data_IF_341478835236
#
_entry.id   IF_341478835236
#
_cell.length_a   1.000
_cell.length_b   1.000
_cell.length_c   1.000
_cell.angle_alpha   90.00
_cell.angle_beta   90.00
_cell.angle_gamma   90.00
#
_symmetry.space_group_name_H-M   'P 1'
#
loop_
_entity.id
_entity.type
_entity.pdbx_description
1 polymer ?
#
# COMPACT_ATOMS: atom_id res chain seq x y z
N UNK A 1 -11.23 -20.37 -20.05
CA UNK A 1 -12.39 -19.20 -20.46
C UNK A 1 -12.62 -19.05 -18.71
N UNK A 2 -12.46 -18.81 -17.79
CA UNK A 2 -12.22 -18.23 -16.52
C UNK A 2 -11.42 -16.59 -16.83
N UNK A 3 -9.90 -17.17 -16.64
CA UNK A 3 -9.05 -16.29 -17.26
C UNK A 3 -9.30 -15.26 -17.92
N UNK A 4 -10.19 -15.60 -19.13
CA UNK A 4 -10.37 -14.48 -19.68
C UNK A 4 -11.80 -13.10 -19.45
N UNK A 5 -12.54 -14.01 -18.73
CA UNK A 5 -13.52 -13.24 -18.22
C UNK A 5 -12.94 -12.07 -17.05
N UNK A 6 -12.26 -12.48 -16.40
CA UNK A 6 -11.31 -11.46 -15.44
C UNK A 6 -10.56 -10.76 -15.94
N UNK A 7 -10.01 -10.93 -17.58
CA UNK A 7 -9.29 -9.97 -18.04
C UNK A 7 -10.22 -8.72 -18.39
N UNK A 8 -11.19 -9.39 -19.14
CA UNK A 8 -12.02 -8.46 -19.83
C UNK A 8 -12.64 -7.59 -18.69
N UNK A 9 -13.11 -7.75 -17.33
CA UNK A 9 -13.65 -7.35 -16.21
C UNK A 9 -12.75 -6.38 -15.67
N UNK A 10 -11.47 -6.85 -15.57
CA UNK A 10 -10.28 -5.52 -15.39
C UNK A 10 -9.96 -4.57 -16.19
N UNK A 11 -10.49 -4.85 -17.35
CA UNK A 11 -10.48 -3.95 -18.51
C UNK A 11 -11.22 -3.05 -18.61
N UNK A 12 -12.52 -3.79 -18.08
CA UNK A 12 -13.93 -2.90 -17.53
C UNK A 12 -13.73 -1.62 -17.17
N UNK A 13 -13.63 -2.17 -16.15
CA UNK A 13 -13.17 -1.07 -14.59
C UNK A 13 -12.19 0.20 -14.90
N UNK A 14 -10.97 -0.63 -15.33
CA UNK A 14 -9.75 0.77 -15.61
C UNK A 14 -10.23 1.52 -16.93
N UNK A 15 -10.80 1.07 -17.94
CA UNK A 15 -11.80 1.93 -18.58
C UNK A 15 -12.58 2.86 -18.19
N UNK A 16 -13.75 2.63 -17.35
CA UNK A 16 -14.94 2.92 -16.49
C UNK A 16 -13.34 4.45 -15.57
N UNK A 17 -12.95 3.16 -15.13
CA UNK A 17 -11.82 4.62 -13.96
C UNK A 17 -10.98 6.15 -15.17
N UNK A 18 -10.95 5.56 -16.33
CA UNK A 18 -10.30 6.48 -17.39
C UNK A 18 -11.21 7.15 -17.64
N UNK A 19 -12.09 6.92 -17.74
CA UNK A 19 -12.95 7.62 -18.91
C UNK A 19 -13.75 8.58 -17.67
N UNK A 20 -14.13 8.27 -16.17
CA UNK A 20 -14.20 9.08 -15.24
C UNK A 20 -13.60 10.06 -15.24
N UNK A 21 -12.24 9.75 -15.20
CA UNK A 21 -10.65 10.51 -14.62
C UNK A 21 -10.64 11.51 -15.57
N UNK A 22 -10.96 11.00 -17.43
CA UNK A 22 -11.11 11.70 -18.50
C UNK A 22 -11.62 12.85 -18.55
N UNK A 23 -13.09 12.96 -17.73
CA UNK A 23 -13.84 14.07 -17.82
C UNK A 23 -13.55 14.81 -17.26
N UNK A 24 -12.89 14.14 -16.21
CA UNK A 24 -12.76 15.48 -15.06
C UNK A 24 -11.23 16.33 -15.02
N UNK A 25 -10.15 15.79 -15.85
CA UNK A 25 -9.41 16.18 -15.75
C UNK A 25 -8.89 17.12 -17.28
N UNK A 26 -9.69 17.20 -18.14
CA UNK A 26 -9.89 17.94 -19.19
C UNK A 26 -9.73 19.34 -19.07
N UNK A 27 -10.14 19.60 -17.65
CA UNK A 27 -10.68 21.12 -17.60
C UNK A 27 -9.72 22.02 -17.16
N UNK A 28 -8.42 21.21 -15.56
CA UNK A 28 -8.10 21.75 -14.72
C UNK A 28 -6.33 21.40 -15.02
N UNK A 29 -5.64 20.66 -15.84
CA UNK A 29 -4.43 20.02 -16.16
C UNK A 29 -3.92 19.07 -14.50
N UNK A 30 -3.13 19.01 -14.79
CA UNK A 30 -2.20 17.88 -14.26
C UNK A 30 -1.64 18.56 -12.96
N UNK A 31 -0.83 19.80 -12.86
CA UNK A 31 -0.61 20.34 -11.69
C UNK A 31 -1.39 20.60 -10.56
N UNK A 32 -2.60 21.41 -11.59
CA UNK A 32 -3.82 21.42 -10.53
C UNK A 32 -3.94 20.28 -9.97
N UNK A 33 -4.36 19.23 -10.84
CA UNK A 33 -4.98 18.13 -9.83
C UNK A 33 -4.18 17.73 -8.46
N UNK A 34 -2.52 17.79 -9.18
CA UNK A 34 -1.43 17.13 -8.02
C UNK A 34 -1.59 18.02 -6.74
N UNK A 35 -1.56 19.54 -6.99
CA UNK A 35 -1.96 20.60 -5.69
C UNK A 35 -2.72 20.84 -4.65
N UNK A 36 -4.07 20.75 -5.66
CA UNK A 36 -5.04 19.92 -5.19
C UNK A 36 -5.40 19.01 -4.51
N UNK A 37 -4.60 18.02 -4.68
CA UNK A 37 -5.05 16.38 -3.87
C UNK A 37 -4.10 17.25 -3.06
N UNK A 38 -3.10 17.63 -2.52
CA UNK A 38 -1.74 17.77 -1.70
C UNK A 38 -1.14 17.00 -2.00
N UNK A 39 -0.36 16.66 -3.43
CA UNK A 39 0.67 16.03 -3.43
C UNK A 39 1.67 16.17 -3.81
N UNK A 40 2.22 17.65 -3.99
CA UNK A 40 2.93 18.56 -3.91
C UNK A 40 3.90 18.82 -2.86
N UNK A 41 4.98 18.44 -2.60
CA UNK A 41 5.73 19.06 -1.12
C UNK A 41 6.65 19.84 -1.84
N UNK A 42 7.70 19.17 -2.15
CA UNK A 42 8.50 20.45 -3.00
C UNK A 42 8.44 20.45 -4.75
N UNK A 43 9.22 21.31 -5.33
CA UNK A 43 9.07 21.09 -6.79
C UNK A 43 11.02 21.93 -7.09
N UNK A 44 11.50 21.03 -7.98
CA UNK A 44 12.84 21.98 -7.96
C UNK A 44 13.16 23.01 -8.85
N UNK A 45 12.33 22.71 -9.71
CA UNK A 45 11.90 24.51 -10.79
C UNK A 45 10.42 24.15 -11.35
N UNK A 46 9.21 24.84 -10.57
CA UNK A 46 7.80 24.58 -10.60
C UNK A 46 7.59 25.22 -12.61
N UNK A 47 7.71 26.52 -13.03
CA UNK A 47 7.63 27.28 -13.85
C UNK A 47 8.16 26.07 -14.92
N UNK A 48 9.63 25.86 -14.97
CA UNK A 48 9.89 24.92 -15.65
C UNK A 48 9.79 23.38 -16.42
N UNK A 49 9.11 22.86 -14.75
CA UNK A 49 8.40 21.76 -14.53
C UNK A 49 7.23 21.71 -15.82
N UNK A 50 6.16 22.92 -15.60
CA UNK A 50 4.71 23.06 -16.00
C UNK A 50 5.30 22.81 -17.60
N UNK A 51 6.17 23.86 -17.85
CA UNK A 51 6.18 23.89 -19.28
C UNK A 51 6.88 23.15 -20.04
N UNK A 52 7.44 21.77 -19.97
CA UNK A 52 7.77 20.56 -20.10
C UNK A 52 7.44 19.92 -19.65
N UNK A 53 6.22 19.80 -19.10
CA UNK A 53 4.93 18.89 -19.31
C UNK A 53 3.46 19.33 -20.18
N UNK A 54 3.82 20.53 -20.86
CA UNK A 54 2.99 20.94 -21.60
C UNK A 54 3.24 20.50 -22.80
N UNK A 55 4.82 20.10 -23.16
CA UNK A 55 5.69 20.07 -24.47
C UNK A 55 5.13 18.73 -24.97
N UNK A 56 4.48 17.97 -24.17
CA UNK A 56 3.90 16.45 -24.94
C UNK A 56 4.12 15.81 -23.67
N UNK A 57 4.15 14.22 -24.42
CA UNK A 57 4.35 13.27 -23.59
C UNK A 57 5.69 13.04 -23.20
N UNK A 58 5.62 12.61 -21.98
CA UNK A 58 7.25 12.67 -20.89
C UNK A 58 7.42 11.67 -20.00
N UNK A 59 8.91 11.05 -20.26
CA UNK A 59 9.03 9.98 -19.28
C UNK A 59 9.49 10.55 -17.76
N UNK A 60 8.94 10.17 -16.86
CA UNK A 60 9.02 10.12 -15.56
C UNK A 60 9.28 8.99 -14.75
N UNK A 61 9.71 8.92 -13.61
CA UNK A 61 10.04 8.05 -12.60
C UNK A 61 9.56 8.08 -11.49
N UNK A 62 9.24 7.05 -11.05
CA UNK A 62 9.73 6.27 -9.04
C UNK A 62 10.51 5.31 -8.99
N UNK A 63 11.16 5.66 -8.00
CA UNK A 63 11.71 4.26 -7.60
C UNK A 63 10.91 3.35 -6.03
N UNK A 64 11.35 2.46 -6.03
CA UNK A 64 10.82 1.35 -5.15
C UNK A 64 11.65 0.30 -4.40
N UNK A 65 12.65 0.55 -3.52
CA UNK A 65 13.53 -0.11 -2.76
C UNK A 65 12.52 -1.32 -2.56
N UNK A 66 13.11 -3.16 -2.84
CA UNK A 66 12.39 -4.03 -2.19
C UNK A 66 12.79 -4.07 -0.56
N UNK A 67 12.09 -3.80 0.18
CA UNK A 67 12.18 -4.18 1.55
C UNK A 67 11.04 -5.50 1.84
N UNK A 68 10.87 -5.80 1.66
CA UNK A 68 10.17 -7.05 1.92
C UNK A 68 9.01 -7.49 0.36
N UNK A 69 8.68 -8.55 0.13
CA UNK A 69 7.86 -9.48 -0.59
C UNK A 69 6.67 -8.51 -1.17
N UNK A 70 6.06 -7.30 -0.37
CA UNK A 70 5.23 -6.94 -0.94
C UNK A 70 5.37 -5.38 -0.50
N UNK A 71 4.64 -4.33 -1.30
CA UNK A 71 4.51 -3.35 -1.05
C UNK A 71 3.72 -3.17 0.14
N UNK A 72 3.67 -2.15 0.46
CA UNK A 72 2.63 -1.75 2.05
C UNK A 72 1.96 -0.16 1.14
N UNK A 73 0.84 -0.14 2.24
CA UNK A 73 -0.35 1.08 2.21
C UNK A 73 0.23 2.68 1.37
N UNK A 74 1.72 2.68 1.83
CA UNK A 74 2.37 4.07 1.97
C UNK A 74 2.62 4.11 0.62
N UNK A 75 3.15 3.06 0.18
CA UNK A 75 3.55 2.93 -1.30
C UNK A 75 2.43 3.01 -2.38
N UNK A 76 1.41 3.16 -2.03
CA UNK A 76 -0.04 3.92 -3.03
C UNK A 76 0.30 5.21 -3.54
N UNK A 77 0.89 6.13 -2.28
CA UNK A 77 0.60 7.35 -3.01
C UNK A 77 1.47 7.71 -4.20
N UNK A 78 2.80 7.10 -4.36
CA UNK A 78 3.76 7.45 -5.50
C UNK A 78 2.57 6.51 -6.77
N UNK A 79 3.03 5.44 -6.35
CA UNK A 79 2.37 4.58 -7.60
C UNK A 79 0.63 5.29 -7.96
N UNK A 80 -0.09 5.64 -7.16
CA UNK A 80 -1.32 6.97 -7.82
C UNK A 80 -0.61 8.16 -8.28
N UNK A 81 0.36 8.38 -7.99
CA UNK A 81 0.56 9.67 -8.60
C UNK A 81 1.56 9.30 -9.84
N UNK A 82 2.39 8.06 -10.27
CA UNK A 82 2.74 7.98 -11.44
C UNK A 82 1.42 7.25 -12.30
N UNK A 83 0.05 6.89 -12.05
CA UNK A 83 -0.82 6.90 -12.95
C UNK A 83 -1.50 8.07 -13.21
N UNK A 84 -1.60 8.95 -12.56
CA UNK A 84 -2.20 10.42 -12.63
C UNK A 84 -1.15 11.20 -13.83
N UNK A 85 -0.10 10.79 -14.07
CA UNK A 85 0.79 11.11 -14.54
C UNK A 85 0.51 10.37 -16.37
N UNK A 86 0.26 9.26 -16.17
CA UNK A 86 0.16 8.24 -17.10
C UNK A 86 -1.33 8.36 -17.91
N UNK A 87 -2.54 8.92 -16.92
CA UNK A 87 -3.75 9.01 -17.64
C UNK A 87 -3.90 10.45 -18.21
N UNK A 88 -2.75 11.66 -17.82
CA UNK A 88 -2.21 12.34 -18.83
C UNK A 88 -1.82 12.71 -19.77
N UNK A 89 -1.10 11.42 -20.54
CA UNK A 89 -0.25 11.00 -21.54
C UNK A 89 1.00 11.00 -21.47
N UNK A 90 1.69 11.00 -20.49
CA UNK A 90 2.92 10.81 -19.82
C UNK A 90 3.52 9.35 -19.61
N UNK A 91 4.59 8.97 -20.11
CA UNK A 91 5.48 7.72 -19.99
C UNK A 91 5.28 7.45 -18.43
N UNK A 92 5.15 6.56 -17.57
CA UNK A 92 5.51 6.23 -16.10
C UNK A 92 6.92 5.08 -16.59
N UNK A 93 8.01 5.14 -15.53
CA UNK A 93 8.73 4.10 -15.27
C UNK A 93 8.59 3.83 -13.80
N UNK A 94 8.72 2.79 -13.51
CA UNK A 94 9.10 1.95 -12.37
C UNK A 94 10.34 1.55 -11.60
N UNK A 95 11.14 2.41 -11.46
CA UNK A 95 12.24 2.02 -11.45
C UNK A 95 12.60 0.63 -9.52
N UNK A 96 12.74 -0.22 -9.50
CA UNK A 96 12.49 -1.09 -8.64
C UNK A 96 14.59 -1.37 -8.73
N UNK A 97 14.94 -0.92 -7.42
CA UNK A 97 15.61 -1.62 -6.84
C UNK A 97 16.78 -2.63 -6.12
N UNK A 98 16.68 -3.36 -7.14
CA UNK A 98 17.56 -4.46 -7.18
C UNK A 98 19.02 -4.30 -6.82
N UNK A 99 19.72 -3.30 -6.94
CA UNK A 99 21.12 -2.73 -6.43
C UNK A 99 20.90 -2.08 -5.33
N UNK A 100 19.90 -1.39 -5.22
CA UNK A 100 19.98 -0.15 -4.04
C UNK A 100 19.22 -1.44 -2.80
N UNK A 101 18.56 -1.63 -3.16
CA UNK A 101 18.02 -2.96 -1.99
C UNK A 101 18.54 -3.44 -1.45
N UNK A 102 19.97 -3.96 -1.86
CA UNK A 102 21.32 -4.50 -1.18
C UNK A 102 22.35 -3.63 -0.12
N UNK A 103 21.76 -2.07 -0.17
CA UNK A 103 22.62 -1.41 0.06
C UNK A 103 21.85 -0.83 1.22
N UNK A 104 20.52 0.15 1.02
CA UNK A 104 19.50 0.49 2.23
C UNK A 104 20.16 1.72 2.14
N UNK A 105 18.22 2.58 2.07
CA UNK A 105 18.16 3.99 1.92
C UNK A 105 17.99 4.37 3.66
N UNK A 106 19.14 5.60 3.89
CA UNK A 106 18.62 6.07 5.24
C UNK A 106 18.18 6.75 5.25
N UNK A 107 17.26 7.65 4.44
CA UNK A 107 16.06 8.35 4.66
C UNK A 107 15.05 8.09 5.26
N UNK A 108 14.79 8.77 6.15
CA UNK A 108 13.62 8.65 6.50
C UNK A 108 13.71 7.77 8.14
N UNK A 109 14.91 7.12 8.46
CA UNK A 109 15.23 6.21 9.36
C UNK A 109 16.08 6.21 10.49
N UNK A 110 15.84 5.47 11.95
CA UNK A 110 16.92 5.75 12.64
C UNK A 110 18.35 4.82 12.98
N UNK A 111 17.72 3.76 12.21
CA UNK A 111 18.83 2.53 12.51
C UNK A 111 18.87 2.12 10.54
N UNK A 112 20.32 1.69 10.88
CA UNK A 112 20.81 0.98 9.75
C UNK A 112 20.05 -0.48 9.43
N UNK A 113 19.35 -0.47 7.86
CA UNK A 113 18.89 -1.41 7.35
C UNK A 113 20.27 -2.74 7.55
N UNK A 114 19.18 -3.84 8.01
CA UNK A 114 20.04 -5.03 7.65
C UNK A 114 20.11 -5.61 6.18
N UNK A 115 21.09 -6.20 6.28
CA UNK A 115 21.70 -6.35 4.45
C UNK A 115 21.42 -7.54 3.90
N UNK A 116 20.32 -7.56 2.80
CA UNK A 116 20.00 -8.96 2.37
C UNK A 116 20.40 -9.84 1.32
N UNK A 117 20.21 -10.91 1.23
CA UNK A 117 21.35 -11.67 0.22
C UNK A 117 20.59 -11.33 -1.33
N UNK A 118 21.57 -11.34 -2.36
CA UNK A 118 21.27 -10.95 -4.18
C UNK A 118 20.17 -11.79 -4.08
N UNK A 119 19.68 -13.03 -3.42
CA UNK A 119 18.54 -14.21 -4.07
C UNK A 119 17.13 -13.44 -3.55
N UNK A 120 17.88 -13.17 -1.93
CA UNK A 120 16.23 -12.28 -1.30
C UNK A 120 15.60 -11.44 -2.07
N UNK A 121 16.54 -10.26 -2.48
CA UNK A 121 16.13 -9.26 -3.22
C UNK A 121 15.57 -9.51 -4.57
N UNK A 122 16.15 -10.44 -4.81
CA UNK A 122 15.78 -10.60 -6.37
C UNK A 122 14.44 -11.23 -6.17
N UNK A 123 13.96 -12.46 -5.26
CA UNK A 123 12.80 -13.11 -5.47
C UNK A 123 11.77 -11.67 -4.81
N UNK A 124 12.03 -10.80 -4.17
CA UNK A 124 11.37 -9.60 -3.86
C UNK A 124 11.10 -8.97 -5.14
N UNK A 125 11.76 -8.57 -5.79
CA UNK A 125 12.01 -7.81 -7.22
C UNK A 125 10.71 -8.41 -8.19
N UNK A 126 10.76 -9.33 -7.95
CA UNK A 126 9.79 -10.78 -8.81
C UNK A 126 8.14 -10.16 -8.28
N UNK A 127 8.21 -10.45 -7.08
CA UNK A 127 7.00 -10.05 -6.40
C UNK A 127 6.28 -8.81 -6.21
N UNK A 128 7.54 -7.51 -6.21
CA UNK A 128 6.74 -6.10 -6.57
C UNK A 128 6.65 -6.11 -8.21
N UNK A 129 7.14 -6.49 -9.11
CA UNK A 129 7.20 -6.41 -10.23
C UNK A 129 5.64 -7.00 -10.51
N UNK A 130 4.96 -8.17 -10.45
CA UNK A 130 3.70 -8.55 -10.12
C UNK A 130 2.45 -7.38 -9.58
N UNK A 131 2.91 -6.94 -8.50
CA UNK A 131 2.12 -6.14 -7.69
C UNK A 131 1.67 -5.06 -8.44
N UNK A 132 3.02 -4.44 -8.71
CA UNK A 132 2.76 -2.81 -9.34
C UNK A 132 2.22 -2.99 -11.15
N UNK A 133 2.42 -4.51 -11.72
CA UNK A 133 1.57 -4.04 -12.69
C UNK A 133 -0.17 -4.00 -12.79
N UNK A 134 -1.01 -4.25 -11.92
CA UNK A 134 -2.16 -3.73 -11.76
C UNK A 134 -2.39 -2.12 -11.52
N UNK A 135 -1.61 -1.19 -11.44
CA UNK A 135 -1.55 0.07 -10.98
C UNK A 135 -1.58 0.73 -12.25
N UNK A 136 -0.68 0.21 -13.14
CA UNK A 136 -0.24 1.05 -14.08
C UNK A 136 -0.74 0.08 -15.70
N UNK A 137 -1.18 1.32 -17.06
CA UNK A 137 -1.05 0.26 -18.21
C UNK A 137 0.20 -0.11 -19.04
N UNK A 138 0.27 -1.34 -19.22
CA UNK A 138 2.01 -1.27 -20.01
C UNK A 138 1.71 -2.01 -21.55
N UNK A 139 0.78 -1.02 -22.19
CA UNK A 139 0.33 -1.23 -23.12
C UNK A 139 -0.68 -0.07 -23.84
N UNK A 140 -0.69 0.56 -25.13
CA UNK A 140 -1.35 1.33 -25.59
C UNK A 140 -0.06 2.54 -25.97
N UNK A 141 -0.72 3.95 -26.09
CA UNK A 141 0.04 4.54 -26.49
C UNK A 141 1.08 5.45 -25.61
N UNK A 142 1.45 5.59 -24.17
CA UNK A 142 1.85 5.58 -23.32
C UNK A 142 2.22 4.73 -22.39
N UNK A 143 2.63 3.82 -22.98
CA UNK A 143 2.92 2.01 -21.97
C UNK A 143 4.04 2.73 -20.38
N UNK A 144 3.70 2.32 -19.21
CA UNK A 144 4.51 2.28 -18.29
C UNK A 144 5.61 1.25 -18.89
N UNK A 145 7.12 1.49 -17.60
CA UNK A 145 7.85 0.67 -18.11
C UNK A 145 8.19 0.16 -16.95
N UNK A 146 8.74 -0.92 -16.49
CA UNK A 146 9.45 -1.70 -15.25
C UNK A 146 11.27 -1.77 -15.46
N UNK A 147 11.88 -1.16 -14.80
CA UNK A 147 13.79 -1.46 -14.79
C UNK A 147 13.97 -1.41 -13.55
N UNK A 148 14.85 -2.34 -13.43
CA UNK A 148 15.44 -3.00 -12.06
C UNK A 148 17.19 -2.14 -12.33
N UNK A 149 17.16 -1.58 -11.46
CA UNK A 149 18.98 -0.62 -11.41
C UNK A 149 20.00 -1.60 -11.17
N UNK A 150 19.57 -2.77 -10.90
CA UNK A 150 20.71 -3.72 -11.14
C UNK A 150 21.02 -4.24 -12.32
N UNK A 151 20.07 -3.95 -13.47
CA UNK A 151 20.68 -4.39 -14.99
C UNK A 151 22.04 -3.24 -15.40
N UNK A 152 21.85 -2.24 -14.84
CA UNK A 152 23.40 -1.69 -14.98
C UNK A 152 24.34 -1.30 -14.05
N UNK A 153 23.80 -1.20 -12.44
CA UNK A 153 24.43 -1.25 -11.64
C UNK A 153 25.58 -2.56 -11.28
N UNK A 154 25.27 -3.83 -12.17
CA UNK A 154 26.43 -4.76 -11.79
C UNK A 154 27.34 -4.49 -12.62
N UNK A 155 26.85 -4.21 -13.39
CA UNK A 155 28.34 -4.02 -14.77
C UNK A 155 29.52 -3.02 -14.40
N UNK A 156 28.83 -2.22 -13.17
CA UNK A 156 30.12 -1.32 -13.27
C UNK A 156 31.01 -1.70 -12.16
N UNK A 157 32.65 -1.44 -12.63
CA UNK A 157 33.33 -1.72 -12.02
C UNK A 157 33.85 -0.23 -10.62
N UNK A 158 34.55 -0.70 -9.47
CA UNK A 158 34.51 0.24 -8.48
C UNK A 158 35.06 1.46 -9.02
N UNK A 159 35.93 1.39 -9.72
CA UNK A 159 37.24 2.70 -10.37
C UNK A 159 36.37 3.37 -10.80
N UNK A 160 35.76 2.88 -12.09
CA UNK A 160 34.70 3.86 -12.86
C UNK A 160 33.38 4.34 -11.94
N UNK A 161 32.63 3.96 -11.13
CA UNK A 161 32.07 4.54 -10.23
C UNK A 161 32.77 5.52 -9.50
N UNK A 162 33.43 5.30 -8.74
CA UNK A 162 34.27 6.40 -8.53
C UNK A 162 34.81 7.50 -8.95
N UNK A 163 35.51 7.28 -10.33
CA UNK A 163 35.96 8.33 -11.17
C UNK A 163 34.83 9.01 -11.79
N UNK A 164 33.98 8.37 -12.60
CA UNK A 164 33.30 9.15 -13.53
C UNK A 164 31.77 9.43 -12.42
N UNK A 165 31.17 8.51 -11.36
CA UNK A 165 30.21 9.61 -10.71
C UNK A 165 30.24 10.15 -9.87
N UNK A 166 31.32 9.16 -8.91
CA UNK A 166 31.64 9.97 -7.37
C UNK A 166 32.87 11.35 -7.29
N UNK A 167 33.13 11.86 -8.27
CA UNK A 167 33.77 12.57 -8.31
C UNK A 167 32.82 14.43 -8.56
N UNK A 168 31.69 13.87 -8.83
CA UNK A 168 30.96 14.64 -9.15
C UNK A 168 30.75 15.05 -7.67
N UNK A 169 30.77 14.38 -6.40
CA UNK A 169 29.91 14.28 -5.55
C UNK A 169 31.03 15.08 -4.28
N UNK A 170 30.46 16.30 -3.78
CA UNK A 170 31.11 16.84 -2.65
C UNK A 170 30.80 16.23 -1.59
N UNK A 171 31.74 15.36 -0.78
CA UNK A 171 31.67 15.10 0.58
C UNK A 171 31.26 16.04 1.73
N UNK A 172 31.71 16.96 1.76
CA UNK A 172 30.55 18.25 2.59
C UNK A 172 29.41 18.67 2.35
N UNK A 173 29.07 18.34 0.90
CA UNK A 173 27.56 18.47 0.07
C UNK A 173 26.55 17.56 0.96
N UNK A 174 27.31 16.09 0.75
CA UNK A 174 26.84 14.81 0.91
C UNK A 174 26.35 14.53 2.63
N UNK A 175 27.32 15.52 3.59
CA UNK A 175 27.31 15.14 5.19
C UNK A 175 25.89 16.66 5.43
N UNK A 176 26.37 17.53 4.45
CA UNK A 176 24.96 18.53 4.97
C UNK A 176 23.60 18.12 4.95
N UNK A 177 23.35 16.83 3.91
CA UNK A 177 21.80 16.50 3.52
C UNK A 177 21.30 15.87 5.03
N UNK A 178 20.16 16.15 5.02
CA UNK A 178 19.11 16.13 6.52
C UNK A 178 19.37 14.80 6.70
N UNK A 179 19.05 13.45 5.70
CA UNK A 179 18.89 11.93 5.83
C UNK A 179 20.74 11.83 6.84
N UNK A 180 21.65 12.27 6.32
CA UNK A 180 22.85 11.94 6.94
C UNK A 180 23.37 13.14 7.99
N UNK A 181 22.92 14.39 8.03
CA UNK A 181 23.06 15.43 9.23
C UNK A 181 22.25 14.27 10.55
N UNK A 182 21.16 13.95 10.19
CA UNK A 182 20.19 13.29 11.42
C UNK A 182 21.18 12.31 12.68
N UNK A 183 22.03 11.79 11.17
CA UNK A 183 22.34 10.47 11.89
C UNK A 183 23.64 10.74 12.47
N UNK A 184 24.60 11.56 11.99
CA UNK A 184 25.86 12.06 12.30
C UNK A 184 25.58 12.55 13.61
N UNK A 185 24.52 13.41 13.67
CA UNK A 185 24.31 14.20 15.22
C UNK A 185 23.88 13.28 16.50
N UNK A 186 23.59 12.16 16.20
CA UNK A 186 23.28 11.34 16.79
C UNK A 186 24.50 10.89 17.79
N UNK A 187 24.34 10.45 19.19
CA UNK A 187 25.31 9.95 19.92
C UNK A 187 25.40 8.71 19.65
N UNK A 188 26.36 8.03 19.70
CA UNK A 188 26.72 6.45 19.62
C UNK A 188 26.46 5.62 18.38
N UNK A 189 25.76 5.98 17.24
CA UNK A 189 25.27 5.46 16.11
C UNK A 189 25.69 6.49 15.10
N UNK A 190 26.71 6.40 14.31
CA UNK A 190 26.91 7.07 12.75
C UNK A 190 26.18 6.79 11.77
N UNK A 191 26.49 6.67 10.79
CA UNK A 191 26.66 6.22 9.08
C UNK A 191 27.23 5.42 8.66
N UNK A 192 26.76 4.28 7.96
CA UNK A 192 28.00 3.64 7.66
C UNK A 192 28.44 3.90 5.85
N UNK A 193 29.61 3.33 5.97
CA UNK A 193 29.83 4.19 4.42
C UNK A 193 29.07 3.40 3.23
N UNK A 194 28.78 2.42 3.61
CA UNK A 194 27.19 1.72 2.66
C UNK A 194 25.91 2.65 2.63
N UNK A 195 25.61 3.14 3.83
CA UNK A 195 24.14 4.04 3.47
C UNK A 195 24.52 5.14 3.15
N UNK A 196 26.02 6.28 3.63
CA UNK A 196 26.47 7.36 3.02
C UNK A 196 26.33 7.40 1.83
N UNK A 197 26.80 6.12 0.81
CA UNK A 197 27.08 6.26 -0.38
C UNK A 197 25.58 5.89 -1.22
N UNK A 198 24.93 5.46 -0.69
CA UNK A 198 23.55 5.41 -1.39
C UNK A 198 22.88 6.03 -2.11
N UNK A 199 22.94 7.59 -1.90
CA UNK A 199 22.46 9.03 -2.99
C UNK A 199 23.46 8.73 -4.13
N UNK A 200 24.44 8.24 -4.16
CA UNK A 200 25.11 7.86 -5.54
C UNK A 200 24.50 7.18 -6.45
N UNK A 201 24.58 5.85 -5.76
CA UNK A 201 23.63 4.78 -6.80
C UNK A 201 22.32 5.71 -7.07
N UNK A 202 21.45 6.14 -6.34
CA UNK A 202 20.34 6.69 -7.00
C UNK A 202 20.19 7.81 -7.62
N UNK A 203 21.62 8.95 -7.53
CA UNK A 203 21.45 9.63 -8.43
C UNK A 203 22.16 8.88 -10.03
N UNK A 204 23.57 7.98 -9.79
CA UNK A 204 23.06 7.14 -11.07
C UNK A 204 21.95 6.38 -11.89
N UNK A 205 21.05 6.35 -10.90
CA UNK A 205 19.62 5.57 -11.43
C UNK A 205 18.91 6.64 -12.58
N UNK A 206 19.15 8.13 -12.00
CA UNK A 206 18.25 8.82 -12.96
C UNK A 206 19.07 9.39 -14.29
N UNK A 207 20.95 9.19 -13.72
CA UNK A 207 21.73 9.92 -14.77
C UNK A 207 21.40 8.43 -15.89
N UNK A 208 21.20 6.89 -15.60
CA UNK A 208 21.19 5.92 -16.58
C UNK A 208 19.40 5.81 -17.23
N UNK A 209 18.48 6.45 -16.02
CA UNK A 209 16.96 6.76 -16.80
C UNK A 209 17.02 8.06 -17.85
N UNK A 210 17.90 8.85 -17.99
CA UNK A 210 17.49 9.76 -18.63
C UNK A 210 18.47 9.95 -19.88
N UNK A 211 19.91 8.39 -20.01
CA UNK A 211 19.91 8.09 -21.27
C UNK A 211 19.60 7.59 -22.04
N UNK A 212 18.87 6.22 -21.42
CA UNK A 212 18.04 5.36 -22.31
C UNK A 212 16.48 5.42 -22.19
N UNK A 213 16.08 6.08 -21.50
CA UNK A 213 14.93 6.79 -21.68
C UNK A 213 13.66 8.06 -21.80
N UNK A 214 14.95 9.31 -22.04
CA UNK A 214 14.84 10.14 -21.93
C UNK A 214 14.10 10.81 -21.02
N UNK A 215 14.30 9.82 -19.50
CA UNK A 215 13.63 10.41 -18.06
C UNK A 215 14.09 11.49 -17.73
N UNK A 216 13.50 12.67 -17.51
CA UNK A 216 14.04 14.29 -16.56
C UNK A 216 13.36 14.47 -15.99
N UNK A 217 12.10 13.82 -15.34
CA UNK A 217 11.53 13.86 -14.10
C UNK A 217 11.80 12.76 -13.18
N UNK A 218 11.71 13.06 -11.67
CA UNK A 218 11.95 12.28 -10.71
C UNK A 218 10.61 12.34 -9.76
N UNK A 219 10.33 11.81 -9.40
CA UNK A 219 9.05 11.84 -8.25
C UNK A 219 9.24 10.97 -6.88
N UNK A 220 9.09 11.17 -5.78
CA UNK A 220 9.42 10.46 -4.46
C UNK A 220 8.90 10.72 -3.56
N UNK A 221 8.75 10.36 -2.21
CA UNK A 221 8.56 10.97 -1.13
C UNK A 221 9.50 12.25 -0.24
N UNK A 222 8.87 13.16 0.36
CA UNK A 222 9.66 14.46 0.97
C UNK A 222 10.86 14.07 1.27
N UNK A 223 11.05 13.00 1.98
CA UNK A 223 11.85 12.26 2.36
C UNK A 223 13.38 11.98 1.26
N UNK A 224 12.89 11.73 0.26
CA UNK A 224 13.83 11.31 -0.83
C UNK A 224 14.21 12.73 -1.32
N UNK A 225 14.12 14.09 -1.13
CA UNK A 225 14.47 15.48 -1.51
C UNK A 225 15.96 15.37 -2.05
N UNK A 226 16.77 15.51 -0.57
CA UNK A 226 18.26 14.56 -1.33
C UNK A 226 18.71 14.03 -1.87
N UNK A 227 18.35 13.29 -2.24
CA UNK A 227 18.57 12.08 -3.39
C UNK A 227 18.51 12.35 -4.74
N UNK A 228 17.33 12.73 -4.96
CA UNK A 228 16.53 13.28 -6.02
C UNK A 228 17.42 14.16 -6.64
N UNK A 229 17.84 15.93 -5.64
CA UNK A 229 18.86 16.60 -6.16
C UNK A 229 20.02 16.34 -6.77
N UNK A 230 20.49 15.56 -6.03
CA UNK A 230 21.89 14.94 -6.15
C UNK A 230 21.62 14.22 -7.96
N UNK A 231 20.93 13.96 -8.15
CA UNK A 231 20.65 13.20 -9.44
C UNK A 231 20.29 14.47 -10.79
N UNK A 232 19.36 15.64 -10.70
CA UNK A 232 19.22 16.37 -10.98
C UNK A 232 20.81 17.32 -11.78
N UNK A 233 21.54 17.20 -10.59
CA UNK A 233 23.25 17.48 -10.65
C UNK A 233 24.04 16.68 -11.44
N UNK A 234 23.63 15.71 -11.29
CA UNK A 234 24.15 14.40 -12.24
C UNK A 234 23.78 14.61 -13.71
N UNK A 235 22.38 14.72 -14.01
CA UNK A 235 21.91 14.50 -15.01
C UNK A 235 22.14 16.05 -16.11
N UNK A 236 22.19 17.17 -15.46
CA UNK A 236 22.76 18.32 -15.68
C UNK A 236 24.18 18.26 -16.38
N UNK A 237 24.96 17.66 -15.11
CA UNK A 237 26.50 17.51 -15.90
C UNK A 237 27.12 16.38 -16.99
N UNK A 238 26.27 15.46 -16.91
CA UNK A 238 26.49 14.76 -17.83
C UNK A 238 25.92 14.38 -19.32
N UNK A 239 24.36 15.12 -19.04
CA UNK A 239 23.69 14.84 -20.44
C UNK A 239 23.20 16.50 -20.75
N UNK A 240 23.57 17.42 -20.12
CA UNK A 240 23.46 18.80 -20.63
C UNK A 240 22.02 19.36 -21.00
N UNK A 241 21.21 18.42 -19.97
CA UNK A 241 19.66 19.15 -20.25
C UNK A 241 19.04 19.46 -18.44
N UNK A 242 18.32 20.01 -18.44
CA UNK A 242 17.12 20.45 -16.98
C UNK A 242 16.52 19.32 -17.38
N UNK A 243 16.56 18.87 -15.77
CA UNK A 243 16.12 17.08 -15.01
C UNK A 243 15.60 18.38 -13.65
N UNK A 244 13.71 17.63 -13.61
CA UNK A 244 13.17 17.97 -12.90
C UNK A 244 12.71 17.26 -11.87
N UNK A 245 12.86 17.34 -9.98
CA UNK A 245 12.13 16.94 -9.25
C UNK A 245 10.71 17.37 -8.66
N UNK A 246 9.73 16.44 -8.35
CA UNK A 246 8.69 16.36 -7.92
C UNK A 246 8.44 15.62 -6.76
N UNK A 247 8.32 15.96 -4.87
CA UNK A 247 8.27 15.51 -3.92
C UNK A 247 6.95 15.61 -3.49
N UNK A 248 6.34 14.26 -2.99
CA UNK A 248 5.05 13.94 -2.25
C UNK A 248 4.99 14.03 -0.96
N UNK A 249 4.38 14.63 -0.07
CA UNK A 249 4.17 14.39 1.60
C UNK A 249 4.37 13.18 1.95
N UNK A 250 5.04 12.82 3.08
CA UNK A 250 5.03 11.68 3.78
C UNK A 250 3.37 11.74 4.43
N UNK A 251 2.96 10.81 4.17
CA UNK A 251 1.34 10.58 5.01
C UNK A 251 1.61 10.46 6.51
N UNK A 252 0.71 11.01 6.97
CA UNK A 252 0.72 11.16 8.36
C UNK A 252 -0.86 10.74 8.99
N UNK A 253 -1.13 10.83 10.26
CA UNK A 253 -2.68 10.69 10.87
C UNK A 253 -2.55 11.68 11.22
N UNK A 254 -4.35 12.10 11.58
CA UNK A 254 -4.31 13.92 12.28
C UNK A 254 -3.86 13.84 14.00
N UNK A 255 -4.13 12.72 14.16
CA UNK A 255 -3.54 12.11 15.64
C UNK A 255 -1.55 11.90 15.48
N UNK A 256 -1.10 12.67 14.93
CA UNK A 256 0.59 12.49 14.73
C UNK A 256 0.62 10.81 14.66
N UNK A 257 0.40 9.89 14.59
CA UNK A 257 0.70 8.39 14.59
C UNK A 257 1.45 8.30 13.07
N UNK A 258 2.07 7.18 12.89
CA UNK A 258 2.58 6.46 11.66
C UNK A 258 1.41 6.08 10.68
N UNK A 259 1.06 6.76 9.50
CA UNK A 259 0.13 5.63 8.35
C UNK A 259 0.65 4.39 7.91
N UNK A 260 -0.22 4.00 7.83
CA UNK A 260 0.11 2.52 7.00
C UNK A 260 0.09 1.00 8.44
N UNK A 261 0.51 1.82 9.53
CA UNK A 261 0.42 0.43 10.46
C UNK A 261 -0.99 0.37 11.17
N UNK A 262 -1.52 -1.04 11.20
CA UNK A 262 -2.62 -1.49 11.64
C UNK A 262 -2.02 -1.88 13.07
N UNK A 263 -2.49 -2.35 14.37
CA UNK A 263 -2.36 -3.14 15.54
C UNK A 263 -1.52 -4.32 15.40
N UNK A 264 -1.59 -4.69 14.01
CA UNK A 264 -1.36 -5.91 13.70
C UNK A 264 0.18 -5.72 13.10
N UNK A 265 0.39 -4.53 12.79
CA UNK A 265 2.07 -4.57 12.10
C UNK A 265 1.61 -3.55 10.52
N UNK A 266 2.02 -3.45 9.69
CA UNK A 266 2.02 -2.60 8.46
C UNK A 266 1.32 -3.51 7.47
N UNK A 267 0.37 -2.40 7.01
CA UNK A 267 -1.05 -2.67 6.04
C UNK A 267 -0.51 -3.22 4.86
N UNK A 268 0.22 -4.63 3.84
CA UNK A 268 0.58 -4.68 3.15
C UNK A 268 -0.54 -4.57 1.91
N UNK A 269 -0.20 -4.81 0.22
CA UNK A 269 -0.96 -4.43 -0.68
C UNK A 269 -1.28 -6.08 -1.37
N UNK A 270 -0.37 -7.37 -0.90
CA UNK A 270 -0.44 -8.70 -1.26
C UNK A 270 -1.53 -8.89 -0.27
N UNK A 271 -2.81 -9.65 -0.75
CA UNK A 271 -3.88 -10.02 -0.13
C UNK A 271 -3.49 -11.21 0.93
N UNK A 272 -2.87 -11.77 0.40
CA UNK A 272 -1.63 -13.12 1.84
C UNK A 272 -1.46 -12.76 2.58
N UNK A 273 -0.85 -11.24 2.63
CA UNK A 273 -0.22 -10.56 4.30
C UNK A 273 -1.25 -9.81 4.75
N UNK A 274 -2.20 -9.25 4.01
CA UNK A 274 -3.33 -8.29 4.71
C UNK A 274 -4.29 -8.51 3.57
N UNK A 275 -5.41 -9.44 4.56
CA UNK A 275 -6.81 -9.71 3.66
C UNK A 275 -7.45 -8.32 3.02
N UNK A 276 -8.11 -8.78 2.07
CA UNK A 276 -8.88 -7.81 1.66
C UNK A 276 -10.07 -7.11 2.50
N UNK A 277 -10.46 -7.98 3.20
CA UNK A 277 -11.54 -7.87 4.51
C UNK A 277 -10.09 -6.77 5.57
N UNK A 278 -9.38 -7.21 5.91
CA UNK A 278 -8.54 -6.49 6.73
C UNK A 278 -8.31 -5.25 6.58
N UNK A 279 -7.73 -5.13 5.14
CA UNK A 279 -7.58 -3.90 4.09
C UNK A 279 -8.94 -2.73 3.87
N UNK A 280 -10.30 -3.24 3.82
CA UNK A 280 -10.77 -2.48 3.73
C UNK A 280 -11.35 -1.98 5.54
N UNK A 281 -11.62 -2.49 6.18
CA UNK A 281 -11.60 -2.37 7.78
C UNK A 281 -10.06 -1.47 8.15
N UNK A 282 -9.09 -1.41 7.47
CA UNK A 282 -8.38 -0.13 7.87
C UNK A 282 -8.98 0.96 7.36
N UNK A 283 -9.60 0.83 6.32
CA UNK A 283 -9.82 2.79 5.72
C UNK A 283 -10.90 2.65 6.48
N UNK A 284 -11.99 1.49 6.56
CA UNK A 284 -13.53 2.04 7.43
C UNK A 284 -13.14 2.61 8.22
N UNK A 285 -12.28 2.19 9.13
CA UNK A 285 -11.88 3.03 10.47
C UNK A 285 -11.14 4.12 10.43
N UNK A 286 -10.91 5.28 9.53
CA UNK A 286 -9.97 6.44 9.16
C UNK A 286 -11.15 6.78 10.17
N UNK A 287 -9.88 8.06 11.14
CA UNK A 287 -10.85 9.00 11.22
C UNK A 287 -11.68 10.10 11.17
N UNK A 288 -12.69 10.79 11.05
CA UNK A 288 -13.30 11.64 10.43
C UNK A 288 -12.15 12.96 10.03
N UNK A 289 -11.02 13.27 10.74
CA UNK A 289 -10.21 14.07 10.33
C UNK A 289 -9.36 13.99 8.92
N UNK A 290 -9.19 12.44 9.00
CA UNK A 290 -8.21 12.09 7.95
C UNK A 290 -9.31 11.99 6.65
N UNK A 291 -10.62 11.43 6.62
CA UNK A 291 -11.57 11.09 5.71
C UNK A 291 -10.77 12.07 4.55
N UNK A 292 -11.14 13.59 4.67
CA UNK A 292 -10.84 14.25 3.12
C UNK A 292 -9.54 13.82 2.30
N UNK A 293 -8.45 14.15 3.47
CA UNK A 293 -6.86 14.20 3.15
C UNK A 293 -6.39 12.38 1.94
N UNK A 294 -7.58 11.60 2.78
CA UNK A 294 -7.36 10.36 2.33
C UNK A 294 -7.85 10.15 1.08
N UNK A 295 -9.56 10.66 0.93
CA UNK A 295 -10.04 10.89 -0.57
C UNK A 295 -8.94 11.43 -1.46
N UNK A 296 -8.70 12.56 -0.87
CA UNK A 296 -7.73 13.21 -2.02
C UNK A 296 -6.09 12.39 -2.63
N UNK A 297 -5.60 12.14 -1.36
CA UNK A 297 -4.76 10.94 -1.96
C UNK A 297 -4.58 9.86 -2.56
N UNK A 298 -5.60 9.26 -1.57
CA UNK A 298 -6.05 7.53 -2.28
C UNK A 298 -6.93 6.87 -3.23
N UNK A 299 -7.83 8.13 -3.83
CA UNK A 299 -9.00 7.85 -5.16
C UNK A 299 -8.12 8.58 -6.03
N UNK A 300 -9.48 8.29 -7.08
CA UNK A 300 -9.50 8.88 -8.58
C UNK A 300 -11.07 9.84 -8.31
N UNK A 301 -11.95 9.98 -6.96
CA UNK A 301 -12.43 11.01 -6.77
C UNK A 301 -12.40 12.08 -7.76
N UNK A 302 -13.41 13.28 -8.32
CA UNK A 302 -13.03 14.37 -8.68
C UNK A 302 -13.40 15.61 -7.01
N UNK A 303 -12.95 16.80 -7.64
CA UNK A 303 -12.91 17.57 -6.67
C UNK A 303 -14.40 18.15 -5.78
N UNK A 304 -15.75 17.98 -6.59
CA UNK A 304 -16.95 18.01 -6.09
C UNK A 304 -17.34 16.79 -5.20
N UNK A 305 -16.96 15.73 -5.59
CA UNK A 305 -17.43 14.73 -5.42
C UNK A 305 -16.40 14.45 -3.53
N UNK A 306 -15.05 14.83 -3.24
CA UNK A 306 -14.57 14.60 -2.64
C UNK A 306 -15.01 15.76 -1.87
N UNK A 307 -15.54 17.08 -1.53
CA UNK A 307 -15.96 18.50 -1.28
C UNK A 307 -17.23 18.15 -0.61
N UNK A 308 -18.22 17.38 -1.26
CA UNK A 308 -19.26 16.90 -0.67
C UNK A 308 -19.53 15.34 0.50
N UNK A 309 -18.69 14.69 0.11
CA UNK A 309 -18.50 13.62 0.97
C UNK A 309 -17.55 13.95 2.67
N UNK A 310 -16.75 15.01 2.20
CA UNK A 310 -15.98 15.85 3.37
C UNK A 310 -17.10 16.62 4.76
N UNK A 311 -18.30 17.48 3.44
CA UNK A 311 -19.20 18.28 3.95
C UNK A 311 -19.81 17.03 4.94
N UNK A 312 -20.46 15.97 4.05
CA UNK A 312 -21.38 14.99 4.93
C UNK A 312 -20.50 14.09 5.64
N UNK A 313 -19.69 14.07 6.41
CA UNK A 313 -18.97 13.14 7.08
C UNK A 313 -18.87 14.67 8.42
N UNK A 314 -18.68 15.81 8.16
CA UNK A 314 -18.73 16.64 9.05
C UNK A 314 -20.11 16.77 9.55
N UNK A 315 -21.25 16.88 8.51
CA UNK A 315 -22.56 17.25 9.09
C UNK A 315 -23.06 15.60 9.97
N UNK A 316 -23.28 14.88 9.37
CA UNK A 316 -23.37 13.59 9.72
C UNK A 316 -22.45 12.37 9.94
N UNK A 317 -21.48 12.41 10.68
CA UNK A 317 -20.08 11.30 11.27
C UNK A 317 -20.61 9.84 11.65
N UNK A 318 -22.12 9.76 12.27
CA UNK A 318 -22.38 8.35 12.27
C UNK A 318 -22.59 7.32 11.24
N UNK A 319 -23.41 8.17 10.26
CA UNK A 319 -23.32 7.33 8.81
C UNK A 319 -21.65 7.12 7.86
N UNK A 320 -20.94 7.61 8.68
CA UNK A 320 -19.53 7.38 8.34
C UNK A 320 -19.43 7.06 6.40
N UNK A 321 -19.94 7.89 5.65
CA UNK A 321 -19.97 7.65 4.47
C UNK A 321 -18.91 7.93 3.56
N UNK A 322 -18.03 9.05 4.07
CA UNK A 322 -17.12 9.27 3.29
C UNK A 322 -16.13 7.96 3.97
N UNK A 323 -16.11 7.26 5.38
CA UNK A 323 -15.10 6.23 4.84
C UNK A 323 -15.46 4.94 4.33
N UNK A 324 -16.90 4.62 4.29
CA UNK A 324 -17.37 3.81 3.25
C UNK A 324 -17.14 3.76 2.10
N UNK A 325 -16.93 5.38 1.24
CA UNK A 325 -16.16 5.38 -0.04
C UNK A 325 -14.78 5.54 0.19
N UNK A 326 -14.27 5.92 0.92
CA UNK A 326 -13.03 5.38 1.16
C UNK A 326 -12.65 3.99 0.66
N UNK A 327 -13.22 2.92 1.31
CA UNK A 327 -13.01 1.80 2.01
C UNK A 327 -13.20 1.21 0.42
N UNK A 328 -14.23 1.56 0.06
CA UNK A 328 -14.73 0.77 -1.67
C UNK A 328 -13.99 1.14 -2.80
N UNK A 329 -13.14 2.51 -2.73
CA UNK A 329 -12.59 3.13 -3.89
C UNK A 329 -11.09 2.08 -3.79
N UNK A 330 -10.34 2.28 -2.71
CA UNK A 330 -9.34 1.87 -2.65
C UNK A 330 -9.11 0.45 -2.30
N UNK A 331 -9.80 -0.68 -1.72
CA UNK A 331 -10.14 -1.76 -1.68
C UNK A 331 -10.28 -2.15 -3.45
N UNK A 332 -11.24 -1.91 -3.29
CA UNK A 332 -11.80 -1.93 -5.31
C UNK A 332 -10.04 -1.67 -6.71
N UNK A 333 -9.51 -0.86 -5.98
CA UNK A 333 -8.06 -0.03 -6.63
C UNK A 333 -7.59 -1.32 -6.59
N UNK A 334 -7.03 -1.69 -4.98
CA UNK A 334 -5.89 -2.39 -4.90
C UNK A 334 -6.33 -4.42 -5.40
N UNK A 335 -7.27 -4.77 -4.73
CA UNK A 335 -7.74 -5.77 -4.62
C UNK A 335 -8.87 -6.20 -5.40
N UNK A 336 -9.25 -5.48 -6.48
CA UNK A 336 -10.64 -5.89 -7.30
C UNK A 336 -11.90 -6.02 -6.85
N UNK A 337 -13.08 -5.59 -7.33
CA UNK A 337 -14.40 -5.87 -7.46
C UNK A 337 -15.12 -6.77 -6.83
N UNK A 338 -14.51 -8.34 -6.81
CA UNK A 338 -14.84 -9.69 -5.93
C UNK A 338 -14.39 -9.44 -4.72
N UNK A 339 -13.13 -8.88 -4.66
CA UNK A 339 -12.59 -9.33 -3.22
C UNK A 339 -13.02 -7.78 -2.69
N UNK A 340 -13.16 -6.80 -3.11
CA UNK A 340 -14.10 -5.49 -2.31
C UNK A 340 -15.87 -6.02 -1.92
N UNK A 341 -16.36 -6.88 -2.94
CA UNK A 341 -17.71 -7.79 -2.12
C UNK A 341 -17.56 -8.25 -0.97
N UNK A 342 -16.38 -9.27 -1.26
CA UNK A 342 -16.19 -10.46 -0.09
C UNK A 342 -15.58 -9.57 1.03
N UNK A 343 -15.06 -8.23 0.97
CA UNK A 343 -15.27 -7.70 2.51
C UNK A 343 -16.21 -6.74 2.62
N UNK A 344 -17.07 -6.49 2.25
CA UNK A 344 -18.40 -5.52 2.14
C UNK A 344 -19.37 -6.90 2.70
N UNK A 345 -19.48 -8.33 2.16
CA UNK A 345 -20.32 -9.34 2.73
C UNK A 345 -19.67 -9.84 4.44
N UNK A 346 -18.27 -9.79 4.23
CA UNK A 346 -17.86 -9.90 5.71
C UNK A 346 -18.32 -8.93 6.59
N UNK A 347 -18.43 -7.74 6.44
CA UNK A 347 -18.24 -6.77 7.41
C UNK A 347 -19.81 -6.60 7.73
N UNK A 348 -20.93 -6.75 6.69
CA UNK A 348 -21.98 -6.10 6.79
C UNK A 348 -22.76 -7.97 7.76
N UNK A 349 -22.69 -9.51 7.53
CA UNK A 349 -22.81 -10.40 8.32
C UNK A 349 -22.07 -10.23 9.89
N UNK A 350 -21.08 -9.78 9.44
CA UNK A 350 -20.44 -9.68 11.17
C UNK A 350 -21.20 -8.71 12.09
N UNK A 351 -21.56 -7.57 11.83
CA UNK A 351 -22.23 -6.02 11.91
C UNK A 351 -23.71 -6.95 12.65
N UNK A 352 -24.47 -7.03 11.36
CA UNK A 352 -25.32 -7.62 11.65
C UNK A 352 -25.48 -9.42 12.85
N UNK A 353 -25.02 -9.88 12.61
CA UNK A 353 -24.69 -10.94 13.71
C UNK A 353 -25.12 -11.78 12.77
N UNK A 354 -25.27 -12.03 11.70
CA UNK A 354 -26.25 -13.13 10.22
C UNK A 354 -24.85 -13.68 9.48
N UNK A 355 -25.14 -15.25 9.71
CA UNK A 355 -23.59 -15.36 9.11
C UNK A 355 -24.28 -16.09 7.47
N UNK A 356 -25.75 -16.17 7.51
CA UNK A 356 -25.98 -16.94 6.34
C UNK A 356 -25.27 -16.42 5.19
N UNK A 357 -25.46 -15.01 5.02
CA UNK A 357 -24.68 -14.64 4.06
C UNK A 357 -23.42 -14.88 3.28
N UNK A 358 -22.15 -15.29 4.31
CA UNK A 358 -20.96 -15.42 4.29
C UNK A 358 -20.85 -16.95 3.45
N UNK A 359 -19.51 -16.74 2.56
CA UNK A 359 -19.26 -17.58 1.88
C UNK A 359 -17.92 -18.53 2.31
N UNK A 360 -17.58 -19.69 2.29
CA UNK A 360 -15.88 -20.26 3.02
C UNK A 360 -14.93 -19.34 2.29
N UNK A 361 -14.54 -18.97 1.62
CA UNK A 361 -13.47 -17.63 1.29
C UNK A 361 -13.43 -16.58 2.25
N UNK A 362 -14.73 -16.43 2.62
CA UNK A 362 -14.78 -15.11 3.76
C UNK A 362 -14.23 -15.76 4.72
N UNK A 363 -14.61 -17.64 5.22
CA UNK A 363 -14.50 -17.82 6.61
C UNK A 363 -12.24 -18.04 6.72
N UNK A 364 -12.15 -18.21 5.54
CA UNK A 364 -11.08 -18.60 5.65
C UNK A 364 -10.02 -16.77 5.62
N UNK A 365 -10.80 -16.05 4.83
CA UNK A 365 -10.16 -14.54 5.23
C UNK A 365 -10.05 -13.98 6.72
N UNK A 366 -11.04 -14.17 7.05
CA UNK A 366 -11.41 -14.27 9.10
C UNK A 366 -9.95 -14.81 9.69
N UNK A 367 -9.77 -16.17 9.54
CA UNK A 367 -8.69 -16.73 9.75
C UNK A 367 -7.42 -16.14 9.99
N UNK A 368 -7.08 -15.90 8.33
CA UNK A 368 -6.12 -15.88 8.38
C UNK A 368 -6.02 -13.85 9.01
N UNK A 369 -6.77 -13.23 8.96
CA UNK A 369 -6.97 -12.04 9.38
C UNK A 369 -6.65 -12.00 11.36
N UNK A 370 -6.35 -13.41 11.65
CA UNK A 370 -6.19 -13.66 12.89
C UNK A 370 -7.10 -13.68 14.20
N UNK A 371 -8.67 -13.93 13.09
CA UNK A 371 -9.71 -14.44 14.20
C UNK A 371 -9.48 -15.30 15.08
N UNK A 372 -9.67 -15.19 16.46
CA UNK A 372 -9.44 -16.34 17.55
C UNK A 372 -9.67 -17.43 16.63
N UNK A 373 -8.72 -18.55 16.98
CA UNK A 373 -9.74 -19.75 16.50
C UNK A 373 -8.87 -21.20 17.07
N UNK A 374 -9.53 -22.13 16.85
CA UNK A 374 -9.48 -23.06 17.39
C UNK A 374 -9.42 -24.38 16.53
N UNK A 375 -9.06 -25.86 16.85
CA UNK A 375 -9.20 -27.13 15.83
C UNK A 375 -9.49 -27.85 16.60
N UNK A 376 -10.64 -28.68 16.03
CA UNK A 376 -11.46 -29.71 16.97
C UNK A 376 -12.27 -30.95 15.53
N UNK A 377 -12.22 -31.81 16.86
CA UNK A 377 -12.91 -32.88 16.05
C UNK A 377 -14.39 -33.19 16.07
N UNK A 378 -15.21 -33.89 15.59
CA UNK A 378 -16.72 -33.87 15.23
C UNK A 378 -17.00 -34.45 16.94
N UNK A 379 -17.85 -33.54 17.77
CA UNK A 379 -18.46 -33.86 19.41
C UNK A 379 -17.14 -32.80 19.91
N UNK A 380 -16.70 -32.43 19.83
CA UNK A 380 -16.22 -31.22 20.59
C UNK A 380 -17.11 -30.80 21.29
N UNK A 381 -16.99 -30.31 22.61
CA UNK A 381 -17.96 -29.63 23.49
C UNK A 381 -17.96 -28.19 23.27
N UNK A 382 -18.81 -27.83 23.14
CA UNK A 382 -18.75 -25.78 23.07
C UNK A 382 -17.88 -25.13 24.21
N UNK A 383 -17.94 -26.05 25.29
CA UNK A 383 -17.60 -25.12 26.14
C UNK A 383 -15.96 -25.03 26.16
N UNK A 384 -15.20 -26.07 25.22
CA UNK A 384 -14.21 -26.81 25.08
C UNK A 384 -13.77 -25.37 24.23
N UNK A 385 -14.46 -25.62 22.81
CA UNK A 385 -14.13 -24.79 21.85
C UNK A 385 -14.04 -23.30 22.09
N UNK A 386 -15.32 -23.27 23.40
CA UNK A 386 -15.08 -21.06 23.39
C UNK A 386 -13.68 -21.07 24.20
N UNK A 387 -13.07 -21.98 25.27
CA UNK A 387 -12.16 -21.54 26.18
C UNK A 387 -10.84 -21.94 24.90
N UNK A 388 -10.71 -22.49 23.90
CA UNK A 388 -9.75 -22.71 22.77
C UNK A 388 -9.70 -21.84 21.95
N UNK A 389 -11.07 -21.44 21.70
CA UNK A 389 -11.00 -20.40 21.13
C UNK A 389 -10.85 -19.05 21.64
N UNK A 390 -10.33 -18.67 22.95
CA UNK A 390 -10.38 -17.85 23.59
C UNK A 390 -11.41 -16.45 23.80
N UNK A 391 -12.62 -17.30 23.85
CA UNK A 391 -13.83 -16.42 23.94
C UNK A 391 -14.72 -16.54 25.17
N UNK A 392 -13.56 -17.72 26.19
CA UNK A 392 -13.82 -17.60 27.17
C UNK A 392 -12.54 -17.85 28.29
N UNK A 393 -12.18 -17.71 29.86
CA UNK A 393 -10.91 -17.80 29.86
C UNK A 393 -11.22 -19.31 30.90
N UNK A 394 -12.95 -20.17 30.94
CA UNK A 394 -12.64 -21.25 31.91
C UNK A 394 -14.13 -21.61 30.77
N UNK A 395 -14.12 -22.81 31.15
CA UNK A 395 -14.95 -23.72 31.10
C UNK A 395 -16.63 -23.14 31.60
N UNK A 396 -16.30 -22.73 33.41
CA UNK A 396 -17.05 -22.27 34.01
C UNK A 396 -17.49 -20.70 33.72
N UNK A 397 -16.67 -19.92 32.88
CA UNK A 397 -16.68 -18.76 32.30
C UNK A 397 -17.95 -18.74 31.49
N UNK A 398 -17.91 -19.72 30.12
CA UNK A 398 -18.59 -20.23 28.73
C UNK A 398 -19.49 -20.60 29.60
N UNK A 399 -19.74 -21.47 30.63
CA UNK A 399 -21.39 -22.12 30.69
C UNK A 399 -22.11 -20.61 31.41
N UNK A 400 -21.53 -19.69 31.91
CA UNK A 400 -22.12 -18.39 32.15
C UNK A 400 -22.63 -17.70 31.16
N UNK A 401 -21.79 -17.67 30.13
CA UNK A 401 -22.07 -16.85 28.87
C UNK A 401 -23.82 -17.38 28.34
N UNK A 402 -23.56 -18.81 28.19
CA UNK A 402 -24.52 -19.62 27.45
C UNK A 402 -25.69 -19.67 28.16
N UNK A 403 -25.56 -19.65 29.59
CA UNK A 403 -26.96 -19.33 30.10
C UNK A 403 -27.69 -18.01 30.68
N UNK A 404 -26.38 -16.89 30.18
CA UNK A 404 -26.95 -15.45 29.75
C UNK A 404 -27.22 -15.25 28.87
N UNK A 405 -28.22 -16.28 27.75
CA UNK A 405 -27.94 -16.06 26.61
C UNK A 405 -26.94 -15.00 25.46
N UNK A 406 -25.62 -15.05 25.47
CA UNK A 406 -24.08 -14.12 25.36
C UNK A 406 -24.30 -14.83 24.54
N UNK A 407 -23.95 -16.18 24.14
CA UNK A 407 -23.52 -16.71 23.15
C UNK A 407 -24.34 -17.11 21.51
N UNK A 408 -23.70 -17.21 20.32
CA UNK A 408 -24.11 -17.48 19.32
C UNK A 408 -23.56 -18.44 18.84
N UNK A 409 -23.66 -19.16 17.73
CA UNK A 409 -23.20 -20.20 16.90
C UNK A 409 -23.83 -20.16 15.45
N UNK A 410 -22.95 -19.97 14.65
CA UNK A 410 -23.42 -19.40 13.26
C UNK A 410 -24.76 -18.74 13.29
N UNK A 411 -24.89 -17.77 14.01
CA UNK A 411 -26.04 -16.86 14.13
C UNK A 411 -27.24 -17.15 14.80
N UNK A 412 -27.16 -18.81 15.62
CA UNK A 412 -28.48 -19.05 16.17
C UNK A 412 -27.42 -18.95 17.89
N UNK A 413 -28.85 -18.50 18.21
CA UNK A 413 -28.49 -18.53 20.37
C UNK A 413 -28.43 -19.76 20.11
N UNK A 414 -27.41 -19.80 21.00
CA UNK A 414 -27.47 -21.29 22.17
C UNK A 414 -27.57 -21.21 23.70
N UNK A 415 -28.40 -21.83 23.99
CA UNK A 415 -28.81 -21.87 25.55
C UNK A 415 -28.18 -23.76 26.33
N UNK A 416 -27.98 -24.54 25.64
CA UNK A 416 -27.76 -25.59 26.37
C UNK A 416 -25.98 -25.56 26.61
N UNK A 417 -25.42 -25.69 27.70
CA UNK A 417 -24.18 -25.35 27.97
C UNK A 417 -23.44 -27.18 27.46
N UNK A 418 -24.36 -28.43 27.51
CA UNK A 418 -23.89 -29.39 27.18
C UNK A 418 -23.65 -29.61 25.71
N UNK A 419 -24.10 -28.59 24.81
CA UNK A 419 -24.48 -28.93 23.40
C UNK A 419 -22.72 -29.32 23.27
N UNK A 420 -23.06 -30.50 21.75
CA UNK A 420 -21.83 -31.04 21.04
C UNK A 420 -21.57 -30.15 19.98
N UNK A 421 -20.26 -30.18 18.97
CA UNK A 421 -20.49 -29.30 17.69
C UNK A 421 -20.39 -31.03 16.44
N UNK A 422 -21.14 -30.78 15.81
CA UNK A 422 -20.62 -31.98 14.87
C UNK A 422 -20.89 -31.46 13.42
N UNK A 423 -18.98 -30.86 12.95
CA UNK A 423 -18.96 -31.13 11.44
C UNK A 423 -20.03 -30.58 10.43
N UNK A 424 -20.83 -32.03 10.43
CA UNK A 424 -22.63 -32.05 9.91
C UNK A 424 -23.31 -31.11 9.62
N UNK A 425 -23.63 -30.12 10.55
CA UNK A 425 -23.98 -28.98 10.90
C UNK A 425 -23.41 -27.88 10.95
N UNK A 426 -22.01 -27.53 10.24
CA UNK A 426 -21.07 -26.85 10.65
C UNK A 426 -20.97 -26.00 9.17
N UNK A 427 -20.57 -24.97 9.11
CA UNK A 427 -20.93 -23.76 7.77
C UNK A 427 -19.16 -24.25 6.94
N UNK A 428 -19.92 -24.95 5.86
CA UNK A 428 -19.40 -25.93 4.48
C UNK A 428 -18.88 -27.00 4.85
N UNK A 429 -19.59 -27.59 6.07
CA UNK A 429 -18.67 -29.05 6.29
C UNK A 429 -17.14 -28.70 7.44
N UNK A 430 -17.36 -27.46 7.75
CA UNK A 430 -15.55 -27.25 7.90
C UNK A 430 -15.59 -25.85 9.31
N UNK A 431 -16.60 -25.36 9.47
CA UNK A 431 -16.29 -23.96 10.54
C UNK A 431 -17.58 -24.06 11.03
N UNK A 432 -17.46 -23.51 12.82
CA UNK A 432 -18.26 -22.87 13.45
C UNK A 432 -17.53 -21.21 13.85
N UNK A 433 -18.63 -20.01 13.27
CA UNK A 433 -18.37 -19.11 14.22
C UNK A 433 -19.03 -19.09 15.21
N UNK A 434 -18.37 -18.78 16.14
CA UNK A 434 -18.82 -18.65 17.21
C UNK A 434 -19.07 -17.34 17.82
N UNK A 435 -20.12 -16.32 18.04
CA UNK A 435 -20.13 -14.94 18.88
C UNK A 435 -20.57 -15.01 20.24
N UNK A 436 -19.59 -14.24 21.06
CA UNK A 436 -19.72 -13.89 22.34
C UNK A 436 -20.16 -12.29 22.38
N UNK A 437 -21.33 -12.27 23.11
CA UNK A 437 -21.68 -10.71 23.26
C UNK A 437 -22.41 -9.97 22.10
N UNK A 438 -22.14 -8.66 21.56
CA UNK A 438 -22.24 -7.43 20.41
C UNK A 438 -21.09 -7.75 19.31
N UNK A 439 -19.88 -8.50 19.81
CA UNK A 439 -18.69 -7.80 18.77
C UNK A 439 -17.91 -9.24 18.73
N UNK A 440 -17.99 -9.74 19.72
CA UNK A 440 -16.55 -10.83 19.75
C UNK A 440 -17.17 -11.81 19.07
N UNK A 441 -15.79 -12.43 18.22
CA UNK A 441 -16.18 -13.55 17.31
C UNK A 441 -15.19 -14.64 17.60
N UNK A 442 -14.92 -16.34 17.50
CA UNK A 442 -13.69 -17.33 17.27
C UNK A 442 -14.62 -17.89 16.26
N UNK A 443 -13.67 -18.57 16.14
CA UNK A 443 -13.72 -19.61 15.41
C UNK A 443 -13.52 -20.87 15.27
N UNK A 444 -13.91 -22.52 15.12
CA UNK A 444 -14.18 -23.75 15.36
C UNK A 444 -13.75 -23.96 13.94
N UNK A 445 -12.31 -24.48 13.87
CA UNK A 445 -12.09 -25.25 12.48
C UNK A 445 -11.72 -26.49 12.70
N UNK A 446 -12.37 -27.50 11.89
CA UNK A 446 -12.03 -28.79 11.06
C UNK A 446 -10.51 -29.18 11.52
N UNK A 447 -10.51 -30.31 12.31
CA UNK A 447 -9.28 -30.44 12.07
C UNK A 447 -8.77 -31.77 11.06
N UNK A 448 -7.83 -31.41 10.27
CA UNK A 448 -7.27 -32.17 9.58
C UNK A 448 -7.23 -33.72 9.94
#
# INVERSE_FOLDING_TARGET
MSNLRVTIRVLINLLKLYLRFKVNMKTQGLMHELRWRGLVAQLSNAAGLEKYLQGGSRSLYCGFDPTADSLHIGSLVPLLALKRFQLQGHKPILLLGGATGLIGDPSGRDDERNLNTKGVVGSWVESLQTQVGRFLDFDGENPAVICNNLDWTEKLDVVSFLRDIGKHFSVNGMIQRESVKTRLDREGQGISYTEFSYMLLQAMDFLELARREDCLIQIGGSDQWGNIVSGIDLVRRHVGKEAFALTMPLVTKSDGTKFGKSASGAVWLDAKKTSPYSFYQFWLNTADADVEPFLKLFTFLGEDEVADLAGATIARPELRGGQRKLAREVTQLVHGEDALKSAERISECLFAGEVAGLQEADLAQLQQDGLQSCTGESGIGLLTAMVEASLAKSTGEARKLIQGNGVKINGQLVTDPKMTLSFDDSLFGQFYLIRRGKKQYGMLVRGV
#
